data_IF_983270595511
#
_entry.id   IF_983270595511
#
_cell.length_a   1.000
_cell.length_b   1.000
_cell.length_c   1.000
_cell.angle_alpha   90.00
_cell.angle_beta   90.00
_cell.angle_gamma   90.00
#
_symmetry.space_group_name_H-M   'P 1'
#
loop_
_entity.id
_entity.type
_entity.pdbx_description
1 polymer ?
#
# COMPACT_ATOMS: atom_id res chain seq x y z
N UNK A 1 -11.39 -25.34 12.25
CA UNK A 1 -10.19 -24.25 11.85
C UNK A 1 -9.38 -25.09 12.47
N UNK A 2 -8.10 -25.62 11.52
CA UNK A 2 -6.67 -26.90 12.62
C UNK A 2 -6.18 -25.78 11.96
N UNK A 3 -4.21 -25.37 13.13
CA UNK A 3 -3.45 -24.76 12.56
C UNK A 3 -2.43 -25.95 12.67
N UNK A 4 -1.71 -26.14 11.28
CA UNK A 4 -0.86 -26.81 11.71
C UNK A 4 0.62 -26.45 11.50
N UNK A 5 1.68 -26.94 11.76
CA UNK A 5 3.01 -26.35 11.93
C UNK A 5 4.52 -27.80 11.53
N UNK A 6 4.71 -26.96 10.27
CA UNK A 6 5.50 -28.40 9.46
C UNK A 6 7.00 -28.22 10.32
N UNK A 7 7.35 -29.48 11.00
CA UNK A 7 8.38 -29.76 12.11
C UNK A 7 9.19 -31.16 11.19
N UNK A 8 10.65 -30.67 10.70
CA UNK A 8 10.85 -31.76 9.80
C UNK A 8 10.06 -32.55 8.62
N UNK A 9 9.66 -33.07 8.60
CA UNK A 9 8.54 -33.51 7.59
C UNK A 9 7.08 -33.57 7.71
N UNK A 10 6.94 -33.40 8.92
CA UNK A 10 5.55 -34.06 9.81
C UNK A 10 5.13 -32.87 10.22
N UNK A 11 3.30 -32.89 9.98
CA UNK A 11 2.38 -31.28 10.40
C UNK A 11 2.24 -31.82 11.66
N UNK A 12 2.66 -30.70 12.45
CA UNK A 12 1.79 -31.03 14.05
C UNK A 12 1.03 -29.74 14.26
N UNK A 13 -0.26 -30.08 14.90
CA UNK A 13 -1.02 -29.36 15.22
C UNK A 13 -0.66 -27.98 16.89
N UNK A 14 -0.52 -26.99 15.99
CA UNK A 14 -0.07 -25.85 16.78
C UNK A 14 -1.16 -24.95 17.22
N UNK A 15 -1.20 -24.57 18.64
CA UNK A 15 -2.05 -23.45 19.35
C UNK A 15 -2.28 -22.33 18.65
N UNK A 16 -3.51 -21.92 18.65
CA UNK A 16 -3.77 -20.74 18.00
C UNK A 16 -4.97 -20.43 18.40
N UNK A 17 -4.82 -18.44 18.20
CA UNK A 17 -6.25 -17.65 18.19
C UNK A 17 -7.20 -17.09 17.61
N UNK A 18 -8.37 -17.34 17.43
CA UNK A 18 -9.12 -16.77 16.00
C UNK A 18 -9.84 -15.63 16.58
N UNK A 19 -9.88 -14.20 16.52
CA UNK A 19 -10.80 -13.33 16.63
C UNK A 19 -11.05 -12.83 15.75
N UNK A 20 -12.64 -12.50 15.47
CA UNK A 20 -13.29 -11.68 14.38
C UNK A 20 -13.26 -10.46 15.19
N UNK A 21 -12.80 -9.55 13.89
CA UNK A 21 -13.11 -7.85 14.16
C UNK A 21 -14.08 -7.16 14.08
N UNK A 22 -14.67 -6.33 15.26
CA UNK A 22 -15.44 -6.11 15.22
C UNK A 22 -16.36 -5.00 14.49
N UNK A 23 -15.07 -4.51 13.48
CA UNK A 23 -15.64 -2.75 12.72
C UNK A 23 -16.02 -3.76 11.85
N UNK A 24 -15.68 -4.74 11.02
CA UNK A 24 -15.41 -5.73 10.12
C UNK A 24 -15.77 -7.71 9.65
N UNK A 25 -16.95 -7.62 9.68
CA UNK A 25 -17.54 -9.01 9.88
C UNK A 25 -17.02 -9.97 9.44
N UNK A 26 -16.35 -9.41 8.20
CA UNK A 26 -15.80 -10.63 6.92
C UNK A 26 -14.01 -10.35 7.58
N UNK A 27 -13.96 -10.14 8.84
CA UNK A 27 -12.36 -10.12 8.73
C UNK A 27 -12.10 -11.14 10.24
N UNK A 28 -11.13 -12.23 9.82
CA UNK A 28 -10.80 -12.80 10.74
C UNK A 28 -9.37 -12.29 11.26
N UNK A 29 -8.56 -12.48 12.52
CA UNK A 29 -7.25 -12.50 13.04
C UNK A 29 -6.85 -13.58 13.73
N UNK A 30 -6.12 -14.37 13.00
CA UNK A 30 -5.46 -15.50 13.24
C UNK A 30 -3.97 -14.99 14.50
N UNK A 31 -4.05 -15.47 15.47
CA UNK A 31 -3.03 -15.24 16.27
C UNK A 31 -2.46 -16.61 16.71
N UNK A 32 -1.07 -16.55 16.84
CA UNK A 32 -0.21 -18.21 16.90
C UNK A 32 1.09 -17.83 17.53
N UNK A 33 1.95 -18.64 18.13
CA UNK A 33 3.23 -18.63 18.08
C UNK A 33 4.19 -18.59 16.94
N UNK A 34 4.08 -17.31 15.90
CA UNK A 34 4.77 -17.54 15.05
C UNK A 34 6.42 -17.93 14.89
N UNK A 35 7.23 -18.67 14.51
CA UNK A 35 8.18 -19.09 14.59
C UNK A 35 8.69 -18.51 13.04
N UNK A 36 10.28 -17.77 12.71
CA UNK A 36 10.38 -17.60 11.79
C UNK A 36 10.90 -18.67 10.59
N UNK A 37 11.11 -18.77 9.12
CA UNK A 37 11.51 -19.55 8.02
C UNK A 37 10.33 -21.01 8.46
N UNK A 38 9.13 -20.44 8.93
CA UNK A 38 8.41 -22.16 9.51
C UNK A 38 7.43 -22.07 8.51
N UNK A 39 7.50 -23.10 8.04
CA UNK A 39 5.68 -23.69 7.21
C UNK A 39 4.58 -23.98 7.87
N UNK A 40 3.36 -23.27 8.04
CA UNK A 40 2.03 -23.37 8.91
C UNK A 40 1.48 -23.91 7.49
N UNK A 41 0.31 -24.38 8.14
CA UNK A 41 -0.79 -25.12 6.87
C UNK A 41 -1.93 -23.98 7.83
N UNK A 42 -3.07 -23.71 7.56
CA UNK A 42 -4.38 -23.34 8.22
C UNK A 42 -5.56 -24.33 7.40
N UNK A 43 -6.15 -25.48 8.27
CA UNK A 43 -7.28 -26.04 7.41
C UNK A 43 -8.59 -25.47 8.15
N UNK A 44 -9.58 -25.72 7.17
CA UNK A 44 -10.94 -24.88 7.18
C UNK A 44 -11.71 -25.70 7.00
N UNK A 45 -12.16 -26.45 7.75
CA UNK A 45 -13.34 -27.68 7.45
C UNK A 45 -14.33 -26.79 6.69
N UNK A 46 -14.91 -27.98 5.71
CA UNK A 46 -16.19 -27.66 5.14
C UNK A 46 -17.44 -26.88 6.20
N UNK A 47 -18.14 -26.40 5.76
CA UNK A 47 -18.80 -25.57 6.68
C UNK A 47 -18.53 -24.99 8.04
N UNK A 48 -17.44 -24.42 7.96
CA UNK A 48 -16.81 -24.05 9.44
C UNK A 48 -17.13 -22.39 9.05
N UNK A 49 -17.46 -21.85 8.27
CA UNK A 49 -18.04 -20.68 7.70
C UNK A 49 -19.23 -20.45 7.13
N UNK A 50 -20.28 -19.91 7.73
CA UNK A 50 -22.12 -19.76 6.56
C UNK A 50 -22.32 -18.12 6.60
N UNK A 51 -22.23 -18.01 5.16
CA UNK A 51 -22.68 -17.27 4.75
C UNK A 51 -23.95 -16.54 5.05
N UNK A 52 -25.09 -15.06 5.08
CA UNK A 52 -26.20 -14.69 5.24
C UNK A 52 -27.10 -15.69 4.99
N UNK A 53 -26.72 -16.07 3.14
CA UNK A 53 -27.65 -16.60 2.74
C UNK A 53 -27.53 -18.10 2.91
N UNK A 54 -27.21 -18.66 3.85
CA UNK A 54 -27.16 -20.15 4.36
C UNK A 54 -26.34 -21.15 3.62
N UNK A 55 -25.49 -20.46 2.93
CA UNK A 55 -24.06 -20.60 2.00
C UNK A 55 -22.69 -21.08 2.72
N UNK A 56 -22.17 -22.46 2.82
CA UNK A 56 -20.90 -22.32 3.56
C UNK A 56 -19.83 -22.85 2.62
N UNK A 57 -18.90 -22.53 3.12
CA UNK A 57 -17.36 -22.80 2.51
C UNK A 57 -17.49 -24.31 1.89
N UNK A 58 -16.51 -24.30 1.15
CA UNK A 58 -15.94 -26.14 1.12
C UNK A 58 -14.92 -25.70 1.63
N UNK A 59 -13.59 -27.21 2.23
CA UNK A 59 -12.46 -27.08 2.83
C UNK A 59 -11.61 -26.59 2.09
N UNK A 60 -10.68 -26.05 3.25
CA UNK A 60 -10.10 -25.09 2.13
C UNK A 60 -8.54 -25.10 2.72
N UNK A 61 -7.34 -25.58 2.34
CA UNK A 61 -5.99 -25.71 3.07
C UNK A 61 -5.50 -24.41 2.54
N UNK A 62 -4.83 -23.74 3.62
CA UNK A 62 -3.81 -22.33 3.56
C UNK A 62 -2.62 -22.54 3.59
N UNK A 63 -1.64 -22.71 3.07
CA UNK A 63 -0.02 -22.56 3.44
C UNK A 63 0.44 -21.58 3.34
N UNK A 64 1.79 -21.06 4.23
CA UNK A 64 2.20 -20.06 4.04
C UNK A 64 3.36 -20.16 5.36
N UNK A 65 4.89 -19.49 4.54
CA UNK A 65 5.90 -19.71 5.48
C UNK A 65 6.28 -18.71 6.23
N UNK A 66 6.59 -18.34 7.44
CA UNK A 66 6.75 -16.75 8.14
C UNK A 66 7.85 -16.43 7.97
N UNK A 67 7.89 -15.32 7.44
CA UNK A 67 9.49 -15.00 6.85
C UNK A 67 10.07 -14.43 8.06
N UNK A 68 11.63 -14.05 7.89
CA UNK A 68 12.53 -13.98 9.15
C UNK A 68 12.26 -12.41 8.72
N UNK A 69 12.60 -11.89 10.08
CA UNK A 69 12.81 -10.38 9.57
C UNK A 69 13.84 -9.75 9.37
N UNK A 70 14.74 -10.49 9.16
CA UNK A 70 16.15 -9.98 8.41
C UNK A 70 15.77 -10.17 6.57
N UNK A 71 14.81 -10.41 6.00
CA UNK A 71 14.43 -10.41 4.46
C UNK A 71 13.54 -9.29 4.31
N UNK A 72 13.36 -8.32 5.11
CA UNK A 72 12.68 -6.98 5.27
C UNK A 72 13.36 -5.98 5.40
N UNK A 73 13.35 -4.62 5.18
CA UNK A 73 14.42 -3.45 5.95
C UNK A 73 13.11 -2.99 6.61
N UNK A 74 13.75 -1.36 7.31
CA UNK A 74 12.71 0.05 7.64
C UNK A 74 13.24 1.02 7.18
N UNK A 75 12.10 1.82 7.12
CA UNK A 75 12.25 3.27 6.59
C UNK A 75 11.97 4.06 7.94
N UNK A 76 12.85 5.03 8.52
CA UNK A 76 12.28 6.03 8.95
C UNK A 76 12.63 7.24 8.90
N UNK A 77 11.44 8.32 8.60
CA UNK A 77 11.01 9.71 8.08
C UNK A 77 11.17 10.50 9.71
N UNK A 78 12.13 11.49 9.32
CA UNK A 78 12.00 12.66 10.24
C UNK A 78 11.32 13.57 9.10
N UNK A 79 10.40 14.26 10.25
CA UNK A 79 9.15 15.19 8.97
C UNK A 79 9.22 16.93 9.96
N UNK A 80 10.19 17.13 10.53
CA UNK A 80 10.11 18.89 11.31
C UNK A 80 9.22 19.28 10.83
N UNK A 81 8.88 19.86 9.72
CA UNK A 81 7.86 20.92 9.41
C UNK A 81 6.53 20.32 9.12
N UNK A 82 6.20 19.18 9.64
CA UNK A 82 5.22 18.21 9.26
C UNK A 82 4.06 19.06 10.22
N UNK A 83 3.08 18.67 9.55
CA UNK A 83 1.41 19.55 10.34
C UNK A 83 1.00 18.17 11.50
N UNK A 84 0.40 18.01 12.58
CA UNK A 84 0.38 16.92 13.51
C UNK A 84 -0.53 15.90 13.05
N UNK A 85 -1.18 17.00 11.96
CA UNK A 85 -2.24 15.85 10.91
C UNK A 85 -1.70 14.91 10.09
N UNK A 86 -0.64 15.01 9.67
CA UNK A 86 -0.07 14.83 8.69
C UNK A 86 -0.48 13.57 8.55
N UNK A 87 -0.73 12.49 7.32
CA UNK A 87 -0.42 11.04 7.32
C UNK A 87 0.27 10.65 6.08
N UNK A 88 1.34 10.26 6.43
CA UNK A 88 2.67 9.75 5.48
C UNK A 88 2.01 8.37 4.89
N UNK A 89 1.97 8.27 3.45
CA UNK A 89 1.73 6.98 2.48
C UNK A 89 2.93 7.07 1.89
N UNK A 90 3.38 5.24 2.21
CA UNK A 90 4.62 4.54 1.59
C UNK A 90 3.49 3.47 0.30
N UNK A 91 3.99 3.88 -1.22
CA UNK A 91 3.72 4.02 -2.50
C UNK A 91 4.58 3.12 -3.38
N UNK A 92 3.94 2.09 -3.94
CA UNK A 92 4.69 2.05 -5.28
C UNK A 92 4.46 2.63 -6.80
N UNK A 93 5.28 2.41 -7.62
CA UNK A 93 5.34 3.40 -8.98
C UNK A 93 4.06 3.32 -9.32
N UNK A 94 2.43 2.36 -9.27
CA UNK A 94 2.09 2.50 -9.73
C UNK A 94 1.00 3.32 -9.41
N UNK A 95 1.18 4.57 -7.74
CA UNK A 95 0.26 4.92 -7.14
C UNK A 95 -0.31 4.64 -6.20
N UNK A 96 -0.12 2.58 -5.95
CA UNK A 96 -0.81 1.99 -5.16
C UNK A 96 -0.27 2.39 -3.64
N UNK A 97 -1.18 2.80 -2.50
CA UNK A 97 -0.70 2.40 -1.39
C UNK A 97 -0.45 1.34 -0.56
N UNK A 98 0.63 0.85 -0.16
CA UNK A 98 1.52 -0.15 0.88
C UNK A 98 1.07 0.06 2.03
N UNK A 99 1.27 0.98 2.65
CA UNK A 99 1.25 1.21 4.04
C UNK A 99 1.15 2.87 4.37
N UNK A 100 0.53 3.21 5.33
CA UNK A 100 -0.30 4.33 5.35
C UNK A 100 -0.10 4.60 7.20
N UNK A 101 0.67 5.78 7.77
CA UNK A 101 0.87 5.68 8.95
C UNK A 101 0.42 7.47 9.26
N UNK A 102 -0.19 7.62 10.22
CA UNK A 102 -0.05 9.25 10.77
C UNK A 102 1.11 9.68 11.24
N UNK A 103 1.42 11.00 10.95
CA UNK A 103 3.03 11.29 12.16
C UNK A 103 2.17 11.36 13.83
N UNK A 104 3.49 11.19 14.16
CA UNK A 104 4.09 11.23 15.71
C UNK A 104 5.40 11.70 15.88
N UNK A 105 5.32 13.29 16.50
CA UNK A 105 6.37 13.88 16.88
C UNK A 105 7.25 14.18 16.22
N UNK A 106 6.79 14.29 15.00
CA UNK A 106 7.36 14.54 13.76
C UNK A 106 8.40 13.57 12.52
N UNK A 107 7.51 12.15 13.28
CA UNK A 107 8.20 11.19 13.02
C UNK A 107 7.36 10.02 12.50
N UNK A 108 7.65 9.15 11.36
CA UNK A 108 7.08 8.06 10.62
C UNK A 108 7.88 6.74 10.59
N UNK A 109 7.44 5.84 11.11
CA UNK A 109 8.69 4.74 11.09
C UNK A 109 7.93 3.69 10.37
N UNK A 110 8.21 3.06 9.37
CA UNK A 110 7.31 1.71 8.70
C UNK A 110 8.81 0.66 8.69
N UNK A 111 7.86 -0.48 9.29
CA UNK A 111 8.77 -1.65 9.75
C UNK A 111 8.40 -2.37 8.54
N UNK A 112 8.98 -3.39 8.70
CA UNK A 112 8.72 -4.83 7.47
C UNK A 112 8.41 -4.70 6.10
N UNK A 113 9.08 -3.96 5.63
CA UNK A 113 9.09 -3.53 4.41
C UNK A 113 10.04 -4.36 3.09
N UNK A 114 9.00 -4.93 2.35
CA UNK A 114 9.82 -6.02 1.52
C UNK A 114 10.98 -4.81 0.91
N UNK A 115 12.02 -5.92 -0.07
CA UNK A 115 12.84 -5.02 -0.74
C UNK A 115 12.49 -4.80 -1.53
N UNK A 116 12.24 -3.53 -2.70
CA UNK A 116 11.61 -2.96 -3.63
C UNK A 116 12.12 -1.38 -3.93
N UNK A 117 11.58 -1.08 -4.52
CA UNK A 117 11.54 0.66 -5.20
C UNK A 117 9.99 1.18 -3.72
N UNK A 118 10.01 2.44 -3.16
CA UNK A 118 9.12 2.86 -2.53
C UNK A 118 9.53 4.77 -2.97
N UNK A 119 7.92 4.87 -3.04
CA UNK A 119 7.65 6.55 -3.30
C UNK A 119 6.83 6.69 -1.90
N UNK A 120 6.87 8.08 -1.04
CA UNK A 120 6.48 8.62 -0.33
C UNK A 120 5.58 10.09 -0.68
N UNK A 121 4.48 9.70 -0.07
CA UNK A 121 3.66 11.12 -0.39
C UNK A 121 2.89 11.58 1.09
N UNK A 122 3.00 12.80 1.30
CA UNK A 122 2.19 12.94 2.83
C UNK A 122 1.27 14.44 2.50
N UNK A 123 -0.05 13.69 2.87
CA UNK A 123 -1.07 15.01 2.77
C UNK A 123 -1.69 15.06 4.43
N UNK A 124 -1.85 16.52 4.52
CA UNK A 124 -2.42 16.83 5.94
C UNK A 124 -3.88 16.42 6.02
N UNK A 125 -4.37 14.90 6.76
CA UNK A 125 -5.99 15.23 6.91
C UNK A 125 -6.15 15.97 8.06
N UNK A 126 -7.23 16.68 7.80
CA UNK A 126 -7.72 18.38 8.32
C UNK A 126 -8.85 17.09 9.25
N UNK A 127 -10.05 16.57 8.56
CA UNK A 127 -11.05 16.05 9.11
C UNK A 127 -10.66 14.25 9.79
N UNK A 128 -9.29 14.22 10.04
CA UNK A 128 -8.90 13.11 10.62
C UNK A 128 -9.67 11.69 10.06
N UNK A 129 -10.03 11.31 8.66
CA UNK A 129 -11.07 10.64 8.48
C UNK A 129 -9.78 9.25 7.63
N UNK A 130 -8.60 9.55 7.99
CA UNK A 130 -7.41 8.76 7.10
C UNK A 130 -7.51 8.77 5.51
N UNK A 131 -8.18 9.69 4.82
CA UNK A 131 -8.42 9.89 3.32
C UNK A 131 -8.08 11.25 3.31
N UNK A 132 -7.06 11.19 1.89
CA UNK A 132 -7.13 12.65 0.87
C UNK A 132 -8.48 12.78 0.32
N UNK A 133 -8.77 14.63 0.88
CA UNK A 133 -9.84 15.29 0.44
C UNK A 133 -9.74 15.97 -0.40
N UNK A 134 -10.62 15.91 -1.88
CA UNK A 134 -10.30 16.96 -2.84
C UNK A 134 -11.25 18.56 -2.39
N UNK A 135 -11.49 18.32 -1.27
CA UNK A 135 -12.08 19.66 -1.13
C UNK A 135 -13.41 19.48 -1.66
N UNK A 136 -14.67 20.96 -1.72
CA UNK A 136 -15.92 20.76 -1.85
C UNK A 136 -15.64 22.46 -2.88
N UNK A 137 -16.24 22.63 -3.57
CA UNK A 137 -16.57 23.96 -4.07
C UNK A 137 -17.50 24.12 -3.79
N UNK A 138 -19.51 23.70 -3.20
CA UNK A 138 -20.15 24.08 -2.85
C UNK A 138 -20.02 24.61 -1.25
N UNK A 139 -19.07 24.16 -0.57
CA UNK A 139 -18.89 24.36 0.92
C UNK A 139 -17.65 25.25 1.19
N UNK A 140 -16.93 26.03 0.15
CA UNK A 140 -15.68 26.56 -0.42
C UNK A 140 -14.11 26.03 0.37
N UNK A 141 -14.50 24.52 0.59
CA UNK A 141 -12.93 24.01 1.06
C UNK A 141 -12.03 23.60 -0.03
N UNK A 142 -11.09 23.79 -0.01
CA UNK A 142 -9.61 23.81 -1.11
C UNK A 142 -9.48 21.99 -0.29
N UNK A 143 -8.55 21.73 -1.49
CA UNK A 143 -8.42 20.24 -1.33
C UNK A 143 -6.82 20.38 -0.36
N UNK A 144 -7.24 19.24 0.19
CA UNK A 144 -5.83 18.71 1.42
C UNK A 144 -4.89 18.64 0.65
N UNK A 145 -3.87 19.51 1.31
CA UNK A 145 -2.16 19.87 1.20
C UNK A 145 -1.54 18.36 0.89
N UNK A 146 -0.85 18.34 -0.75
CA UNK A 146 -0.20 17.12 -0.58
C UNK A 146 1.26 17.35 -0.90
N UNK A 147 2.12 16.71 -0.51
CA UNK A 147 3.67 16.54 -0.33
C UNK A 147 3.92 15.08 -1.22
N UNK A 148 5.04 15.44 -1.67
CA UNK A 148 5.75 13.83 -2.41
C UNK A 148 7.33 14.22 -2.01
N UNK A 149 7.89 13.48 -1.61
CA UNK A 149 9.61 13.29 -1.25
C UNK A 149 9.73 12.65 -3.28
N UNK A 150 10.74 13.79 -3.00
CA UNK A 150 11.48 13.49 -4.64
C UNK A 150 11.74 12.93 -5.22
N UNK A 151 12.37 11.98 -4.76
CA UNK A 151 13.61 10.97 -4.78
C UNK A 151 12.66 9.24 -4.29
N UNK A 152 13.45 8.54 -4.97
CA UNK A 152 12.75 7.21 -4.99
C UNK A 152 13.94 6.37 -3.36
N UNK A 153 13.13 5.45 -2.19
CA UNK A 153 13.96 4.48 -1.52
C UNK A 153 13.87 3.33 -2.15
N UNK A 154 15.01 2.63 -2.54
CA UNK A 154 15.30 1.77 -2.27
C UNK A 154 15.96 0.52 -1.04
N UNK A 155 14.71 0.37 -0.77
CA UNK A 155 14.42 -0.64 0.41
C UNK A 155 15.21 -2.01 0.13
N UNK A 156 16.46 -2.48 0.77
CA UNK A 156 16.69 -3.70 1.12
C UNK A 156 17.03 -4.82 2.34
N UNK A 157 16.51 -5.76 2.18
CA UNK A 157 16.50 -6.58 2.93
C UNK A 157 17.81 -6.75 4.35
N UNK A 158 17.21 -6.18 5.42
CA UNK A 158 18.66 -5.84 6.52
C UNK A 158 18.73 -4.81 6.90
N UNK A 159 18.62 -3.74 5.70
CA UNK A 159 18.94 -2.60 6.16
C UNK A 159 17.81 -1.33 6.50
N UNK A 160 18.53 -0.73 7.44
CA UNK A 160 17.30 0.48 8.36
C UNK A 160 17.88 2.15 7.60
N UNK A 161 17.01 2.49 6.77
CA UNK A 161 16.99 3.79 6.09
C UNK A 161 16.29 5.14 7.37
N UNK A 162 17.24 5.79 7.23
CA UNK A 162 16.62 6.79 7.73
C UNK A 162 17.29 8.22 6.86
N UNK A 163 15.97 9.11 6.88
CA UNK A 163 15.68 10.60 6.34
C UNK A 163 15.15 11.12 7.19
N UNK A 164 16.04 12.83 6.98
CA UNK A 164 15.37 13.75 7.23
C UNK A 164 14.49 14.30 6.17
N UNK A 165 13.17 14.66 5.93
CA UNK A 165 12.68 15.34 4.85
C UNK A 165 11.67 16.68 5.27
N UNK A 166 12.18 17.56 5.07
CA UNK A 166 11.53 19.53 4.74
C UNK A 166 10.85 19.56 3.75
N UNK A 167 9.56 19.45 3.93
CA UNK A 167 8.40 19.66 3.30
C UNK A 167 8.96 20.83 2.58
N UNK A 168 9.35 21.73 2.77
CA UNK A 168 9.52 22.93 2.26
C UNK A 168 10.89 23.72 1.28
N UNK A 169 11.82 22.43 0.93
CA UNK A 169 12.95 21.85 0.47
C UNK A 169 12.69 22.10 -1.07
N UNK A 170 11.98 21.96 -1.20
CA UNK A 170 11.70 21.81 -2.98
C UNK A 170 10.06 22.59 -2.87
N UNK A 171 10.05 23.59 -4.59
CA UNK A 171 8.04 23.70 -4.40
C UNK A 171 7.27 22.37 -4.75
N UNK A 172 6.33 22.96 -4.27
CA UNK A 172 5.14 21.76 -4.64
C UNK A 172 5.27 21.13 -6.27
N UNK A 173 4.88 21.83 -6.70
CA UNK A 173 5.14 21.69 -8.43
C UNK A 173 6.84 20.90 -8.54
N UNK A 174 7.99 20.64 -7.82
CA UNK A 174 8.31 19.82 -8.43
C UNK A 174 8.95 18.66 -7.70
N UNK A 175 8.68 18.72 -6.21
CA UNK A 175 8.39 17.75 -5.65
C UNK A 175 8.25 16.24 -6.36
N UNK A 176 6.93 16.06 -6.99
CA UNK A 176 6.70 14.95 -7.38
C UNK A 176 7.31 13.86 -7.97
N UNK A 177 7.68 12.56 -8.03
CA UNK A 177 8.89 12.06 -8.63
C UNK A 177 8.51 11.55 -10.53
N UNK A 178 9.37 11.74 -11.15
CA UNK A 178 8.65 11.78 -12.44
C UNK A 178 8.15 10.33 -13.23
N UNK A 179 8.45 8.89 -12.23
CA UNK A 179 7.79 7.75 -12.43
C UNK A 179 6.20 7.60 -11.41
N UNK A 180 5.87 8.88 -11.03
CA UNK A 180 4.56 8.65 -10.55
C UNK A 180 3.72 9.84 -11.53
N UNK A 181 4.38 10.32 -12.47
CA UNK A 181 3.50 11.54 -13.55
C UNK A 181 3.17 10.43 -14.61
N UNK A 182 1.82 10.05 -14.38
CA UNK A 182 1.06 9.11 -15.37
C UNK A 182 1.16 10.49 -16.84
N UNK A 183 1.98 10.97 -17.58
CA UNK A 183 1.68 11.45 -18.83
C UNK A 183 1.14 10.44 -19.38
N UNK A 184 -0.65 10.55 -19.63
CA UNK A 184 -0.75 10.49 -21.03
C UNK A 184 -0.15 11.01 -22.15
N UNK A 185 0.61 9.85 -22.72
CA UNK A 185 1.42 10.42 -24.31
C UNK A 185 -0.05 11.00 -24.72
N UNK A 186 0.15 11.97 -24.98
CA UNK A 186 -0.90 12.83 -26.44
C UNK A 186 -0.65 11.92 -27.21
N UNK A 187 -1.16 11.46 -27.67
CA UNK A 187 -1.11 10.96 -29.06
C UNK A 187 -1.43 12.25 -30.09
N UNK A 188 0.05 12.83 -30.34
CA UNK A 188 -0.29 14.15 -30.89
C UNK A 188 -0.59 13.21 -32.05
N UNK A 189 -1.84 13.75 -32.79
CA UNK A 189 -2.11 13.49 -34.00
C UNK A 189 -1.86 14.54 -34.67
N UNK A 190 -0.93 14.47 -35.23
CA UNK A 190 0.06 15.47 -35.82
C UNK A 190 -0.62 15.87 -37.03
N UNK A 191 -0.79 17.01 -37.35
CA UNK A 191 -1.76 17.51 -39.06
C UNK A 191 -1.54 16.93 -39.72
N UNK A 192 -0.46 16.38 -39.81
CA UNK A 192 0.49 15.52 -41.22
C UNK A 192 -1.11 14.27 -41.25
N UNK A 193 -1.35 13.60 -40.60
CA UNK A 193 -1.96 12.48 -40.74
C UNK A 193 -3.83 12.54 -40.51
N UNK A 194 -4.19 14.15 -40.69
CA UNK A 194 -5.77 14.21 -40.94
C UNK A 194 -5.55 14.43 -42.02
N UNK A 195 -4.45 15.47 -42.72
CA UNK A 195 -4.64 15.51 -44.38
C UNK A 195 -4.49 14.42 -45.01
N UNK A 196 -3.88 13.50 -44.93
CA UNK A 196 -3.32 12.50 -45.25
C UNK A 196 -4.83 11.27 -45.56
N UNK A 197 -5.33 11.51 -44.39
CA UNK A 197 -6.70 10.90 -44.52
C UNK A 197 -7.97 11.26 -45.13
N UNK A 198 -7.85 12.80 -45.46
CA UNK A 198 -8.37 13.40 -46.53
C UNK A 198 -7.65 13.05 -47.92
N UNK A 199 -7.16 12.80 -47.99
CA UNK A 199 -6.69 12.79 -49.63
C UNK A 199 -6.67 11.70 -49.75
N UNK A 200 -6.67 10.38 -48.81
CA UNK A 200 -7.08 9.00 -49.31
C UNK A 200 -8.38 8.77 -49.61
N UNK A 201 -9.22 9.76 -48.52
CA UNK A 201 -10.66 9.71 -49.27
C UNK A 201 -11.19 10.13 -50.28
N UNK A 202 -10.32 11.11 -50.74
CA UNK A 202 -10.78 11.35 -51.73
C UNK A 202 -10.16 10.50 -52.97
N UNK A 203 -9.26 9.62 -52.74
CA UNK A 203 -8.83 9.07 -53.89
C UNK A 203 -9.40 7.26 -54.42
N UNK A 204 -10.31 7.09 -52.98
CA UNK A 204 -10.94 5.94 -53.16
C UNK A 204 -12.78 6.28 -52.91
N UNK A 205 -12.95 7.73 -53.56
CA UNK A 205 -14.36 8.62 -53.69
C UNK A 205 -14.32 8.43 -55.47
#
# INVERSE_FOLDING_TARGET
FHLFVKQDSTYHEAPFRLTRDSLTMLRYTLRAEWRPKQEYVLNVDSAAISGLSGLVNKPLDLKFTIADETSYGSLFLLLPDADSTAVVQLMQADDKVEKQLPIRDGRVDFFYLKPGKYYVRLFNDRNHNGRWDTGSYTAGLQPEEVYYYPQVFEVRANWDIEQTWRLTDLPLTQQKPRALIKQKEDAKKTPKSRNAERERKKREG
#
